data_IF_314281999292
#
_entry.id   IF_314281999292
#
_cell.length_a   1.000
_cell.length_b   1.000
_cell.length_c   1.000
_cell.angle_alpha   90.00
_cell.angle_beta   90.00
_cell.angle_gamma   90.00
#
_symmetry.space_group_name_H-M   'P 1'
#
loop_
_entity.id
_entity.type
_entity.pdbx_description
1 polymer ?
#
# COMPACT_ATOMS: atom_id res chain seq x y z
N UNK A 1 1.61 -4.43 -10.66
CA UNK A 1 1.57 -4.66 -8.69
C UNK A 1 -0.16 -3.74 -8.72
N UNK A 2 -1.01 -4.27 -8.19
CA UNK A 2 -2.22 -3.39 -7.26
C UNK A 2 -2.61 -3.90 -6.27
N UNK A 3 -3.59 -2.95 -5.66
CA UNK A 3 -3.92 -2.98 -4.42
C UNK A 3 -4.66 -3.85 -4.38
N UNK A 4 -5.13 -5.14 -3.28
CA UNK A 4 -6.24 -5.57 -3.13
C UNK A 4 -7.13 -5.65 -1.77
N UNK A 5 -7.84 -6.14 -1.56
CA UNK A 5 -8.53 -6.16 -0.34
C UNK A 5 -8.25 -7.19 0.65
N UNK A 6 -8.19 -7.14 1.58
CA UNK A 6 -7.92 -8.04 2.99
C UNK A 6 -8.80 -7.88 4.23
N UNK A 7 -8.86 -8.85 4.71
CA UNK A 7 -9.52 -9.23 6.06
C UNK A 7 -9.92 -7.87 7.31
N UNK A 8 -8.71 -7.21 7.31
CA UNK A 8 -8.57 -5.99 8.58
C UNK A 8 -9.06 -4.75 7.37
N UNK A 9 -9.29 -4.54 6.16
CA UNK A 9 -9.94 -3.30 6.16
C UNK A 9 -11.09 -2.79 6.23
N UNK A 10 -10.76 -1.50 6.44
CA UNK A 10 -11.70 -0.75 7.58
C UNK A 10 -11.78 0.61 6.82
N UNK A 11 -11.25 0.96 5.61
CA UNK A 11 -11.42 2.14 5.10
C UNK A 11 -10.96 1.58 3.48
N UNK A 12 -11.75 2.78 2.05
CA UNK A 12 -11.35 2.50 1.47
C UNK A 12 -10.85 4.33 0.68
N UNK A 13 -9.52 4.94 0.20
CA UNK A 13 -9.30 5.72 0.42
C UNK A 13 -9.55 5.49 -1.16
N UNK A 14 -10.10 6.94 -1.37
CA UNK A 14 -10.55 8.02 -3.01
C UNK A 14 -11.50 7.08 -3.81
N UNK A 15 -12.51 6.34 -3.10
CA UNK A 15 -13.44 5.17 -3.28
C UNK A 15 -14.34 6.41 -4.48
N UNK A 16 -14.54 7.86 -4.71
CA UNK A 16 -15.29 8.45 -5.32
C UNK A 16 -14.73 9.36 -6.12
N UNK A 17 -13.49 9.60 -6.15
CA UNK A 17 -12.81 10.24 -6.68
C UNK A 17 -12.42 9.43 -8.52
N UNK A 18 -12.93 9.98 -9.52
CA UNK A 18 -12.48 9.59 -10.65
C UNK A 18 -11.46 9.07 -11.38
N UNK A 19 -10.62 10.19 -11.12
CA UNK A 19 -9.23 10.81 -11.41
C UNK A 19 -8.22 9.59 -10.68
N UNK A 20 -8.42 8.77 -9.83
CA UNK A 20 -7.81 7.82 -8.95
C UNK A 20 -8.08 6.83 -8.36
N UNK A 21 -7.46 5.88 -8.25
CA UNK A 21 -6.97 4.31 -8.36
C UNK A 21 -7.91 4.03 -6.62
N UNK A 22 -8.96 2.93 -6.24
CA UNK A 22 -9.62 3.22 -4.98
C UNK A 22 -8.35 2.67 -4.51
N UNK A 23 -8.07 2.88 -3.05
CA UNK A 23 -7.50 2.07 -2.15
C UNK A 23 -7.61 1.56 -0.99
N UNK A 24 -8.03 0.25 -0.83
CA UNK A 24 -8.63 -1.14 0.10
C UNK A 24 -7.37 -0.71 1.42
N UNK A 25 -7.62 -0.34 2.44
CA UNK A 25 -6.77 -0.08 3.40
C UNK A 25 -7.15 -0.15 4.87
N UNK A 26 -6.44 -0.47 5.67
CA UNK A 26 -6.76 -0.86 7.27
C UNK A 26 -6.08 0.64 7.97
N UNK A 27 -7.28 1.36 8.67
CA UNK A 27 -6.72 2.35 9.20
C UNK A 27 -6.50 2.58 10.73
N UNK A 28 -5.70 2.51 11.60
CA UNK A 28 -5.59 1.88 12.78
C UNK A 28 -5.90 3.34 13.60
N UNK A 29 -5.75 3.15 15.08
CA UNK A 29 -6.41 4.26 15.74
C UNK A 29 -5.85 5.88 15.38
N UNK A 30 -4.07 5.11 16.10
CA UNK A 30 -2.60 5.95 15.83
C UNK A 30 -2.63 6.70 14.76
N UNK A 31 -3.22 6.65 13.43
CA UNK A 31 -3.22 6.96 12.39
C UNK A 31 -2.59 5.98 11.04
N UNK A 32 -1.87 5.21 11.70
CA UNK A 32 -1.16 4.10 10.67
C UNK A 32 -2.03 3.69 9.84
N UNK A 33 -1.79 4.11 8.53
CA UNK A 33 -2.67 3.14 7.07
C UNK A 33 -1.83 2.20 6.46
N UNK A 34 -2.19 0.90 6.73
CA UNK A 34 -1.91 0.04 6.01
C UNK A 34 -2.39 -0.76 4.89
N UNK A 35 -2.16 -0.92 3.77
CA UNK A 35 -2.39 -1.10 2.51
C UNK A 35 -1.72 -2.74 1.72
N UNK A 36 -2.29 -3.67 1.47
CA UNK A 36 -2.10 -4.78 0.58
C UNK A 36 -1.85 -4.51 -0.80
N UNK A 37 -0.50 -5.14 -1.19
CA UNK A 37 -0.43 -5.11 -2.98
C UNK A 37 0.10 -6.43 -3.16
N UNK A 38 -0.44 -7.08 -4.36
CA UNK A 38 -0.10 -8.11 -4.76
C UNK A 38 0.49 -8.04 -5.95
N UNK A 39 1.41 -8.64 -6.48
CA UNK A 39 2.69 -8.87 -7.04
C UNK A 39 2.10 -9.43 -8.20
N UNK A 40 2.16 -9.53 -9.88
CA UNK A 40 2.04 -10.51 -10.97
C UNK A 40 3.36 -11.04 -10.59
N UNK A 41 2.88 -12.37 -11.49
CA UNK A 41 3.73 -13.43 -11.77
C UNK A 41 5.45 -12.62 -11.98
N UNK A 42 5.06 -12.17 -13.16
CA UNK A 42 6.38 -11.40 -13.35
C UNK A 42 7.12 -10.57 -12.51
N UNK A 43 6.21 -9.63 -11.98
CA UNK A 43 7.24 -8.92 -11.16
C UNK A 43 7.14 -9.27 -9.96
N UNK A 44 6.95 -10.89 -9.31
CA UNK A 44 7.40 -11.01 -8.29
C UNK A 44 8.93 -11.94 -8.68
N UNK A 45 9.10 -12.42 -10.20
CA UNK A 45 10.06 -13.03 -10.26
C UNK A 45 11.62 -11.70 -10.96
N UNK A 46 10.79 -10.24 -11.44
CA UNK A 46 11.75 -9.12 -11.17
C UNK A 46 12.29 -8.80 -9.50
N UNK A 47 11.48 -9.06 -8.66
CA UNK A 47 11.85 -8.86 -7.21
C UNK A 47 12.60 -9.75 -6.84
N UNK A 48 12.62 -11.24 -7.07
CA UNK A 48 13.07 -12.39 -6.83
C UNK A 48 14.81 -12.00 -7.25
N UNK A 49 15.02 -11.90 -8.25
CA UNK A 49 16.16 -11.46 -8.91
C UNK A 49 17.01 -10.37 -8.58
N UNK A 50 16.39 -9.56 -8.27
CA UNK A 50 17.09 -7.75 -7.99
C UNK A 50 16.63 -7.28 -6.55
N UNK A 51 15.80 -7.93 -6.17
CA UNK A 51 15.70 -7.29 -4.54
C UNK A 51 15.59 -6.24 -4.44
N UNK A 52 14.86 -5.42 -5.64
CA UNK A 52 14.01 -3.86 -5.13
C UNK A 52 12.75 -3.52 -5.70
N UNK A 53 12.18 -2.63 -4.81
CA UNK A 53 11.31 -2.11 -5.18
C UNK A 53 10.72 -0.65 -5.26
N UNK A 54 10.35 0.12 -5.69
CA UNK A 54 10.80 1.58 -5.98
C UNK A 54 9.30 2.31 -5.34
N UNK A 55 8.74 2.50 -3.94
CA UNK A 55 7.80 3.99 -4.24
C UNK A 55 7.62 4.90 -4.34
N UNK A 56 6.82 5.45 -4.90
CA UNK A 56 6.45 7.09 -5.73
C UNK A 56 5.03 7.41 -4.88
N UNK A 57 5.21 8.60 -4.19
CA UNK A 57 4.40 9.18 -3.42
C UNK A 57 4.24 10.32 -3.61
N UNK A 58 2.99 10.68 -4.24
CA UNK A 58 2.44 12.40 -4.60
C UNK A 58 2.61 12.94 -2.97
N UNK A 59 3.66 13.91 -2.65
CA UNK A 59 3.67 14.41 -1.64
C UNK A 59 3.45 16.10 -1.68
N UNK A 60 2.66 16.29 -2.66
CA UNK A 60 2.16 17.81 -2.98
C UNK A 60 3.19 18.75 -2.26
N UNK A 61 4.61 18.60 -2.43
CA UNK A 61 5.20 19.73 -2.09
C UNK A 61 5.47 19.45 -0.32
N UNK A 62 4.75 19.18 0.24
CA UNK A 62 4.38 18.31 1.64
C UNK A 62 5.89 17.82 2.19
N UNK A 63 6.11 17.80 3.28
CA UNK A 63 7.10 16.62 4.13
C UNK A 63 6.29 15.38 3.42
N UNK A 64 7.22 14.17 3.18
CA UNK A 64 6.93 12.51 3.22
C UNK A 64 6.53 12.44 4.64
N UNK A 65 5.13 11.88 4.65
CA UNK A 65 4.93 10.65 5.29
C UNK A 65 5.39 9.70 6.26
N UNK A 66 5.96 9.35 7.56
CA UNK A 66 6.67 8.17 7.71
C UNK A 66 5.81 6.95 6.49
N UNK A 67 7.33 6.27 6.16
CA UNK A 67 7.06 5.06 5.00
C UNK A 67 7.36 3.80 6.09
N UNK A 68 6.64 2.40 6.01
CA UNK A 68 7.28 1.20 6.40
C UNK A 68 6.66 0.25 5.70
N UNK A 69 7.53 -0.33 4.20
CA UNK A 69 7.28 -1.57 3.75
C UNK A 69 7.69 -2.97 4.25
N UNK A 70 6.30 -3.59 4.57
CA UNK A 70 6.69 -4.91 4.46
C UNK A 70 6.51 -5.71 4.00
N UNK A 71 6.95 -7.25 4.04
CA UNK A 71 6.93 -8.51 2.94
C UNK A 71 5.86 -9.55 3.73
N UNK A 72 5.30 -9.16 5.59
CA UNK A 72 4.58 -10.01 6.01
C UNK A 72 3.36 -8.53 6.26
N UNK A 73 2.43 -9.11 6.78
CA UNK A 73 1.35 -8.60 7.30
C UNK A 73 1.58 -8.19 8.59
N UNK A 74 1.59 -6.63 8.99
CA UNK A 74 1.58 -5.93 10.34
C UNK A 74 0.78 -6.70 11.64
N UNK A 75 1.08 -7.18 12.36
CA UNK A 75 0.75 -7.72 13.72
C UNK A 75 -0.41 -6.55 14.27
N UNK A 76 -1.49 -6.77 14.95
CA UNK A 76 -2.19 -5.63 15.45
C UNK A 76 -2.02 -5.51 16.91
N UNK A 77 -1.72 -4.12 17.10
CA UNK A 77 -1.12 -3.66 17.87
C UNK A 77 -2.07 -3.60 18.89
#
# INVERSE_FOLDING_TARGET
MKAIDFKQRNIIFARNQPQYLPLPAHRASDGTVTSCWKLSFSERLKIALKGKIYLQTLTFNHPPQPLKMLVSKPKEK
#
